data_IF_575898883209
#
_entry.id   IF_575898883209
#
_cell.length_a   1.000
_cell.length_b   1.000
_cell.length_c   1.000
_cell.angle_alpha   90.00
_cell.angle_beta   90.00
_cell.angle_gamma   90.00
#
_symmetry.space_group_name_H-M   'P 1'
#
loop_
_entity.id
_entity.type
_entity.pdbx_description
1 polymer ?
#
# COMPACT_ATOMS: atom_id res chain seq x y z
N UNK A 1 -3.36 18.45 3.67
CA UNK A 1 -4.10 18.58 5.08
C UNK A 1 -3.19 17.67 5.95
N UNK A 2 -2.59 18.19 7.33
CA UNK A 2 -1.60 18.02 8.11
C UNK A 2 -2.45 16.66 9.34
N UNK A 3 -2.04 15.83 9.81
CA UNK A 3 -2.33 14.99 10.65
C UNK A 3 -1.91 14.85 11.85
N UNK A 4 -2.12 15.01 12.77
CA UNK A 4 -0.92 14.59 13.94
C UNK A 4 -1.41 13.34 14.44
N UNK A 5 -0.02 12.31 14.58
CA UNK A 5 -0.19 10.91 15.25
C UNK A 5 -0.25 11.38 16.30
N UNK A 6 -1.38 10.43 17.07
CA UNK A 6 -1.60 10.17 18.56
C UNK A 6 -0.52 9.24 18.92
N UNK A 7 0.19 8.70 18.50
CA UNK A 7 1.36 7.29 18.76
C UNK A 7 2.49 8.20 19.16
N UNK A 8 3.24 7.93 20.53
CA UNK A 8 4.74 8.90 19.99
C UNK A 8 6.05 8.18 19.55
N UNK A 9 6.35 8.84 18.79
CA UNK A 9 7.75 8.56 17.94
C UNK A 9 7.85 9.09 17.19
N UNK A 10 8.99 8.79 16.50
CA UNK A 10 9.54 9.25 15.11
C UNK A 10 8.75 8.52 13.63
N UNK A 11 8.34 8.87 13.52
CA UNK A 11 7.35 8.07 12.08
C UNK A 11 7.52 8.76 10.97
N UNK A 12 8.67 9.42 10.66
CA UNK A 12 8.91 9.74 9.47
C UNK A 12 9.38 8.80 8.43
N UNK A 13 10.01 7.77 8.76
CA UNK A 13 10.43 6.29 7.43
C UNK A 13 8.57 5.91 7.37
N UNK A 14 7.97 6.60 6.74
CA UNK A 14 6.12 6.06 6.28
C UNK A 14 6.45 5.57 4.91
N UNK A 15 5.66 4.63 4.79
CA UNK A 15 5.53 4.14 3.11
C UNK A 15 4.44 5.01 2.61
N UNK A 16 5.27 5.64 1.61
CA UNK A 16 4.32 6.71 0.47
C UNK A 16 3.74 6.43 -0.32
N UNK A 17 3.85 4.71 -0.62
CA UNK A 17 2.82 4.52 -1.57
C UNK A 17 1.60 3.91 -0.62
N UNK A 18 1.32 3.55 0.48
CA UNK A 18 0.22 3.66 1.51
C UNK A 18 -0.91 4.41 1.17
N UNK A 19 -2.17 4.01 0.41
CA UNK A 19 -3.29 4.87 0.77
C UNK A 19 -4.22 4.43 1.78
N UNK A 20 -4.50 5.10 2.76
CA UNK A 20 -5.93 5.42 3.63
C UNK A 20 -7.14 5.76 3.42
N UNK A 21 -7.78 5.03 3.69
CA UNK A 21 -9.36 5.51 3.35
C UNK A 21 -10.25 3.71 2.98
N UNK A 22 -11.28 4.31 2.37
CA UNK A 22 -12.20 5.52 2.40
C UNK A 22 -12.39 6.48 4.43
N UNK A 23 -12.82 8.02 4.27
CA UNK A 23 -13.38 8.27 5.02
C UNK A 23 -14.87 8.15 4.99
N UNK A 24 -15.06 9.33 5.92
CA UNK A 24 -16.94 9.20 6.07
C UNK A 24 -17.73 9.63 4.53
N UNK A 25 -17.00 10.63 3.98
CA UNK A 25 -16.61 11.17 2.66
C UNK A 25 -16.55 10.40 1.34
N UNK A 26 -15.90 9.69 1.45
CA UNK A 26 -15.17 8.55 0.60
C UNK A 26 -14.01 9.18 0.19
N UNK A 27 -13.59 9.47 0.77
CA UNK A 27 -11.77 10.42 0.17
C UNK A 27 -10.98 9.28 0.96
N UNK A 28 -10.09 9.34 -0.26
CA UNK A 28 -8.78 8.88 0.04
C UNK A 28 -7.37 9.60 0.20
N UNK A 29 -6.52 8.82 0.85
CA UNK A 29 -5.74 9.98 1.23
C UNK A 29 -3.98 8.88 0.98
N UNK A 30 -3.16 9.98 0.75
CA UNK A 30 -1.46 9.63 1.07
C UNK A 30 -0.62 10.26 1.31
N UNK A 31 0.01 10.02 2.42
CA UNK A 31 1.32 10.86 2.89
C UNK A 31 2.16 11.11 2.05
N UNK A 32 2.75 12.30 1.93
CA UNK A 32 3.38 13.39 0.91
C UNK A 32 4.74 13.78 2.06
N UNK A 33 4.47 14.32 3.24
CA UNK A 33 6.04 14.32 4.29
C UNK A 33 5.33 14.17 5.42
N UNK A 34 6.33 14.12 6.54
CA UNK A 34 6.30 13.77 7.71
C UNK A 34 7.09 14.97 8.96
N UNK A 35 6.69 15.52 9.43
CA UNK A 35 7.68 16.13 10.31
C UNK A 35 7.29 15.70 11.82
N UNK A 36 9.06 15.25 12.55
CA UNK A 36 8.67 15.24 13.92
C UNK A 36 9.52 15.74 15.07
N UNK A 37 8.19 16.36 15.99
CA UNK A 37 8.57 17.17 17.14
C UNK A 37 9.09 16.12 18.17
N UNK A 38 10.34 16.70 18.28
CA UNK A 38 10.82 16.20 19.35
C UNK A 38 10.86 16.30 21.29
N UNK A 39 10.02 17.83 20.70
CA UNK A 39 9.86 18.16 22.62
C UNK A 39 8.42 17.49 23.19
N UNK A 40 7.22 17.59 22.04
CA UNK A 40 6.27 16.90 22.10
C UNK A 40 6.25 15.12 22.12
N UNK A 41 7.24 14.61 21.48
CA UNK A 41 7.65 13.29 21.10
C UNK A 41 6.16 12.68 20.19
N UNK A 42 5.94 13.74 19.05
CA UNK A 42 4.83 13.78 18.10
C UNK A 42 5.89 13.75 16.87
N UNK A 43 5.04 13.00 15.53
CA UNK A 43 4.64 13.10 14.17
C UNK A 43 3.61 13.71 13.86
N UNK A 44 3.93 14.77 13.41
CA UNK A 44 2.62 14.78 11.93
C UNK A 44 2.95 14.78 10.87
N UNK A 45 1.95 14.02 9.89
CA UNK A 45 2.42 13.96 8.51
C UNK A 45 1.17 14.80 7.96
N UNK A 46 1.95 15.20 6.51
CA UNK A 46 0.97 15.62 5.64
C UNK A 46 0.40 14.82 4.17
N UNK A 47 -1.11 14.76 4.19
CA UNK A 47 -1.76 14.14 3.64
C UNK A 47 -2.24 14.59 2.43
N UNK A 48 -2.12 13.97 1.15
CA UNK A 48 -3.17 14.48 0.13
C UNK A 48 -3.97 13.70 -0.60
N UNK A 49 -5.21 14.23 -0.99
CA UNK A 49 -6.13 13.47 -1.51
C UNK A 49 -5.86 12.70 -2.91
N UNK A 50 -6.14 11.42 -2.92
CA UNK A 50 -5.65 10.78 -4.13
C UNK A 50 -7.20 10.72 -4.78
N UNK A 51 -6.85 11.19 -6.35
CA UNK A 51 -8.24 11.10 -6.81
C UNK A 51 -8.78 9.86 -7.77
N UNK A 52 -9.56 10.17 -7.67
CA UNK A 52 -10.22 8.44 -8.26
C UNK A 52 -9.50 7.95 -8.73
N UNK A 53 -9.43 8.71 -10.50
CA UNK A 53 -8.53 8.27 -11.51
C UNK A 53 -6.88 7.84 -11.47
N UNK A 54 -6.96 8.37 -10.43
CA UNK A 54 -5.24 7.72 -10.22
C UNK A 54 -5.55 6.52 -9.65
N UNK A 55 -6.45 6.05 -8.21
CA UNK A 55 -6.99 5.11 -8.04
C UNK A 55 -7.42 3.66 -8.87
N UNK A 56 -7.67 3.93 -9.96
CA UNK A 56 -8.06 3.35 -10.98
C UNK A 56 -6.70 2.91 -11.54
N UNK A 57 -6.33 4.35 -11.69
CA UNK A 57 -4.79 3.19 -12.36
C UNK A 57 -3.95 2.27 -11.85
N UNK A 58 -3.79 2.80 -10.42
CA UNK A 58 -3.30 1.45 -9.47
C UNK A 58 -3.49 0.09 -9.28
N UNK A 59 -4.94 0.34 -9.92
CA UNK A 59 -5.77 -0.99 -9.66
C UNK A 59 -5.25 -2.15 -10.80
N UNK A 60 -5.35 -0.97 -11.74
CA UNK A 60 -5.16 -1.63 -13.19
C UNK A 60 -3.34 -2.05 -13.19
N UNK A 61 -2.61 -1.37 -12.46
CA UNK A 61 -1.24 -1.69 -12.56
C UNK A 61 -0.73 -2.70 -11.54
N UNK A 62 -1.56 -2.91 -10.65
CA UNK A 62 -1.36 -4.05 -9.64
C UNK A 62 -2.11 -5.00 -10.21
N UNK A 63 -2.99 -5.41 -11.25
CA UNK A 63 -3.16 -6.53 -11.39
C UNK A 63 -2.40 -7.30 -11.91
N UNK A 64 -1.15 -7.63 -12.58
CA UNK A 64 -0.37 -8.58 -13.26
C UNK A 64 0.35 -9.06 -12.49
N UNK A 65 1.01 -8.09 -11.05
CA UNK A 65 1.48 -8.70 -10.06
C UNK A 65 0.25 -9.62 -9.47
N UNK A 66 -1.10 -9.46 -9.12
CA UNK A 66 -1.07 -10.14 -8.50
C UNK A 66 -1.93 -11.50 -9.05
N UNK A 67 -1.96 -11.49 -10.38
CA UNK A 67 -2.17 -12.36 -10.84
C UNK A 67 -0.66 -13.35 -11.45
N UNK A 68 0.35 -12.76 -10.88
CA UNK A 68 1.81 -13.44 -11.09
C UNK A 68 1.49 -14.41 -10.25
N UNK A 69 1.56 -13.15 -8.80
CA UNK A 69 1.59 -14.42 -7.71
C UNK A 69 0.33 -15.02 -7.35
N UNK A 70 -0.63 -14.96 -7.80
CA UNK A 70 -1.42 -16.08 -7.80
C UNK A 70 -1.33 -17.72 -8.64
N UNK A 71 -0.34 -17.31 -10.08
CA UNK A 71 0.08 -18.35 -10.91
C UNK A 71 1.44 -18.75 -9.69
N UNK A 72 2.30 -18.31 -8.89
CA UNK A 72 3.06 -18.97 -8.82
C UNK A 72 2.90 -19.47 -7.45
N UNK A 73 2.06 -19.09 -6.86
CA UNK A 73 1.25 -19.39 -5.82
C UNK A 73 0.54 -20.76 -5.87
N UNK A 74 -0.03 -21.40 -6.95
CA UNK A 74 -0.69 -22.30 -7.58
C UNK A 74 0.16 -23.22 -8.11
N UNK A 75 1.08 -22.81 -8.60
CA UNK A 75 2.08 -23.53 -8.86
C UNK A 75 3.75 -24.27 -7.83
N UNK A 76 3.73 -23.82 -6.65
CA UNK A 76 4.08 -23.99 -5.63
C UNK A 76 2.89 -24.65 -5.10
N UNK A 77 1.95 -24.82 -4.92
CA UNK A 77 0.73 -25.96 -4.52
C UNK A 77 0.57 -27.32 -5.25
N UNK A 78 0.65 -26.77 -6.59
CA UNK A 78 1.21 -27.74 -7.49
C UNK A 78 2.47 -28.71 -7.29
N UNK A 79 3.62 -28.67 -7.03
CA UNK A 79 4.38 -28.87 -6.46
C UNK A 79 4.32 -29.68 -5.15
N UNK A 80 4.03 -29.65 -4.55
CA UNK A 80 2.94 -30.45 -3.35
C UNK A 80 2.13 -31.29 -3.42
N UNK A 81 1.53 -31.35 -4.83
CA UNK A 81 0.81 -32.67 -5.31
C UNK A 81 1.55 -33.20 -6.87
N UNK A 82 1.56 -34.58 -6.92
CA UNK A 82 1.80 -35.38 -7.63
C UNK A 82 1.35 -34.72 -8.97
N UNK A 83 1.46 -33.80 -9.84
CA UNK A 83 1.14 -33.38 -11.35
C UNK A 83 2.24 -32.82 -11.36
N UNK A 84 3.34 -33.22 -12.73
CA UNK A 84 3.99 -32.26 -13.45
C UNK A 84 3.88 -31.16 -14.14
N UNK A 85 3.64 -29.77 -13.29
CA UNK A 85 3.73 -28.65 -14.32
C UNK A 85 5.06 -28.62 -15.46
N UNK A 86 4.40 -29.12 -16.56
CA UNK A 86 5.24 -28.89 -17.62
C UNK A 86 5.39 -27.43 -18.06
N UNK A 87 6.83 -26.81 -18.32
CA UNK A 87 7.19 -25.64 -19.08
C UNK A 87 6.87 -25.79 -20.79
N UNK A 88 6.24 -25.81 -21.74
CA UNK A 88 6.66 -25.86 -22.89
C UNK A 88 7.23 -24.64 -23.88
N UNK A 89 8.45 -24.65 -24.07
CA UNK A 89 9.21 -23.85 -24.46
C UNK A 89 8.74 -23.12 -26.10
#
# INVERSE_FOLDING_TARGET
>A
MPDQLHYRGDHRQFDPDNIMGPDQFGAFYRAVAAEYDAEADRTTLHLQVVPPAQLQQRMVEALPTIQQRTTDAACVIGLFSPAPCSPTA
#
